data_IF_944526211414
#
_entry.id   IF_944526211414
#
_cell.length_a   1.000
_cell.length_b   1.000
_cell.length_c   1.000
_cell.angle_alpha   90.00
_cell.angle_beta   90.00
_cell.angle_gamma   90.00
#
_symmetry.space_group_name_H-M   'P 1'
#
loop_
_entity.id
_entity.type
_entity.pdbx_description
1 polymer ?
#
# COMPACT_ATOMS: atom_id res chain seq x y z
N UNK A 1 -16.66 31.14 -5.81
CA UNK A 1 -17.64 29.91 -5.19
C UNK A 1 -16.39 28.48 -5.39
N UNK A 2 -16.28 28.03 -4.50
CA UNK A 2 -14.88 27.07 -5.27
C UNK A 2 -15.70 25.78 -5.98
N UNK A 3 -14.82 26.01 -6.92
CA UNK A 3 -14.66 24.78 -8.03
C UNK A 3 -13.19 23.86 -7.21
N UNK A 4 -13.80 22.78 -6.42
CA UNK A 4 -12.84 21.95 -6.51
C UNK A 4 -13.53 20.23 -6.02
N UNK A 5 -13.98 19.98 -6.88
CA UNK A 5 -14.60 18.76 -7.04
C UNK A 5 -13.51 17.60 -7.60
N UNK A 6 -12.99 16.75 -6.43
CA UNK A 6 -11.76 15.67 -6.68
C UNK A 6 -12.76 14.29 -6.83
N UNK A 7 -13.67 14.34 -7.46
CA UNK A 7 -14.24 12.57 -7.29
C UNK A 7 -13.14 11.58 -7.69
N UNK A 8 -12.17 11.54 -6.81
CA UNK A 8 -11.47 10.38 -6.46
C UNK A 8 -12.23 9.03 -6.70
N UNK A 9 -13.09 8.27 -7.29
CA UNK A 9 -13.73 7.38 -7.94
C UNK A 9 -12.87 5.88 -6.72
N UNK A 10 -14.19 5.66 -6.00
CA UNK A 10 -13.98 4.72 -5.11
C UNK A 10 -12.95 3.66 -5.12
N UNK A 11 -11.56 3.74 -5.06
CA UNK A 11 -10.82 2.39 -5.65
C UNK A 11 -10.84 1.11 -4.65
N UNK A 12 -11.12 -0.09 -5.09
CA UNK A 12 -11.41 -1.61 -4.63
C UNK A 12 -9.66 -1.41 -3.98
N UNK A 13 -10.06 -2.53 -2.75
CA UNK A 13 -8.23 -3.30 -3.02
C UNK A 13 -8.72 -4.91 -3.64
N UNK A 14 -7.86 -5.30 -4.21
CA UNK A 14 -8.31 -6.71 -5.06
C UNK A 14 -8.23 -7.43 -4.24
N UNK A 15 -7.48 -7.36 -3.45
CA UNK A 15 -7.61 -8.26 -1.98
C UNK A 15 -8.23 -8.65 -1.03
N UNK A 16 -8.82 -7.74 -0.24
CA UNK A 16 -9.55 -7.79 0.64
C UNK A 16 -10.91 -6.98 0.26
N UNK A 17 -11.06 -6.40 -1.22
CA UNK A 17 -12.42 -6.10 -1.41
C UNK A 17 -12.62 -4.49 -1.06
N UNK A 18 -12.10 -4.19 0.16
CA UNK A 18 -12.34 -3.01 1.16
C UNK A 18 -12.40 -1.50 -0.41
N UNK A 19 -13.04 -0.55 -0.24
CA UNK A 19 -13.37 0.58 -0.82
C UNK A 19 -11.59 1.34 -0.10
N UNK A 20 -10.63 1.77 -1.04
CA UNK A 20 -9.52 2.71 -0.36
C UNK A 20 -10.27 4.07 -0.28
N UNK A 21 -10.32 4.81 0.24
CA UNK A 21 -10.71 6.31 0.76
C UNK A 21 -9.63 7.24 0.09
N UNK A 22 -10.23 7.97 -0.30
CA UNK A 22 -8.95 9.22 -0.63
C UNK A 22 -8.87 9.60 0.91
N UNK A 23 -7.75 9.99 1.40
CA UNK A 23 -6.26 10.36 1.21
C UNK A 23 -5.17 9.28 0.81
N UNK A 24 -6.16 7.87 1.44
CA UNK A 24 -5.21 6.62 1.44
C UNK A 24 -4.41 6.14 0.25
N UNK A 25 -3.39 5.58 0.22
CA UNK A 25 -2.51 5.38 -0.58
C UNK A 25 -2.72 3.85 -0.62
N UNK A 26 -2.27 3.53 -1.89
CA UNK A 26 -1.90 1.80 -2.48
C UNK A 26 -1.24 1.63 -3.31
N UNK A 27 -0.76 0.16 -3.53
CA UNK A 27 0.43 -0.07 -4.66
C UNK A 27 -0.54 -0.53 -6.00
N UNK A 28 0.21 -0.65 -6.75
CA UNK A 28 -0.34 -0.89 -8.23
C UNK A 28 0.22 -1.53 -8.53
N UNK A 29 0.26 -3.05 -8.98
CA UNK A 29 0.83 -4.06 -9.55
C UNK A 29 -0.05 -4.54 -10.90
N UNK A 30 1.26 -4.12 -11.90
CA UNK A 30 0.95 -4.28 -13.63
C UNK A 30 1.60 -6.01 -13.48
N UNK A 31 0.49 -6.63 -14.30
CA UNK A 31 1.00 -8.00 -14.78
C UNK A 31 1.20 -7.82 -16.45
N UNK A 32 1.99 -8.97 -16.66
CA UNK A 32 2.83 -9.37 -18.10
C UNK A 32 1.54 -9.14 -19.23
N UNK A 33 0.29 -9.17 -18.61
CA UNK A 33 -1.16 -9.00 -19.73
C UNK A 33 -1.37 -7.56 -19.49
N UNK A 34 -1.27 -6.41 -19.16
CA UNK A 34 -1.62 -5.34 -19.10
C UNK A 34 -2.77 -4.97 -17.88
N UNK A 35 -3.26 -6.01 -16.97
CA UNK A 35 -3.90 -5.76 -16.42
C UNK A 35 -3.43 -5.28 -14.81
N UNK A 36 -3.81 -4.34 -14.39
CA UNK A 36 -2.78 -3.55 -12.88
C UNK A 36 -4.00 -4.09 -11.81
N UNK A 37 -3.37 -4.16 -10.87
CA UNK A 37 -3.97 -4.67 -9.35
C UNK A 37 -3.81 -3.91 -8.48
N UNK A 38 -5.13 -3.24 -7.60
CA UNK A 38 -4.56 -2.22 -6.47
C UNK A 38 -5.06 -3.23 -5.28
N UNK A 39 -3.67 -2.98 -4.78
CA UNK A 39 -3.68 -3.18 -3.45
C UNK A 39 -3.76 -2.22 -2.41
N UNK A 40 -4.31 -2.16 -1.10
CA UNK A 40 -4.18 -1.51 -0.22
C UNK A 40 -3.44 -1.47 0.68
N UNK A 41 -2.76 -0.48 1.71
CA UNK A 41 -1.78 -0.50 2.68
C UNK A 41 -1.48 -1.47 3.49
N UNK A 42 -2.72 -2.30 4.35
CA UNK A 42 -2.79 -3.47 4.87
C UNK A 42 -2.38 -4.67 4.34
N UNK A 43 -2.89 -5.00 3.58
CA UNK A 43 -2.59 -6.14 2.36
C UNK A 43 -1.14 -5.90 2.16
N UNK A 44 -0.65 -5.09 1.82
CA UNK A 44 0.69 -4.80 1.56
C UNK A 44 1.25 -4.91 2.23
N UNK A 45 1.14 -4.99 3.66
CA UNK A 45 1.73 -5.18 4.87
C UNK A 45 2.07 -6.66 5.41
N UNK A 46 0.58 -7.29 5.13
CA UNK A 46 0.09 -8.67 5.58
C UNK A 46 0.91 -9.16 4.35
N UNK A 47 1.28 -9.00 3.23
CA UNK A 47 1.80 -9.62 2.09
C UNK A 47 3.44 -9.23 1.78
N UNK A 48 4.32 -8.61 2.78
CA UNK A 48 5.30 -8.42 3.04
C UNK A 48 5.81 -6.85 2.04
N UNK A 49 4.92 -6.24 1.47
CA UNK A 49 5.11 -5.67 -0.04
C UNK A 49 5.37 -4.14 0.84
N UNK A 50 4.85 -3.96 1.51
CA UNK A 50 5.54 -2.63 2.44
C UNK A 50 5.97 -3.33 3.83
N UNK A 51 6.42 -2.07 4.68
CA UNK A 51 7.04 -2.00 5.83
C UNK A 51 6.80 -0.50 6.92
N UNK A 52 7.02 -0.48 8.01
CA UNK A 52 7.37 0.59 8.72
C UNK A 52 8.40 0.33 9.07
N UNK A 53 9.37 1.59 8.40
CA UNK A 53 11.13 1.88 9.41
C UNK A 53 11.19 2.99 9.61
N UNK A 54 12.38 2.72 11.23
CA UNK A 54 12.98 3.56 11.24
C UNK A 54 13.41 4.67 10.43
N UNK A 55 13.06 5.93 10.33
CA UNK A 55 13.94 7.03 9.69
C UNK A 55 13.88 8.28 10.23
N UNK A 56 15.42 8.26 10.56
CA UNK A 56 15.49 9.86 12.04
C UNK A 56 14.71 9.72 12.74
N UNK A 57 14.29 8.84 13.61
CA UNK A 57 12.81 8.81 14.72
C UNK A 57 12.15 9.01 14.22
N UNK A 58 11.17 9.08 13.22
CA UNK A 58 10.11 8.98 12.84
C UNK A 58 9.57 7.19 11.95
N UNK A 59 8.78 7.09 12.31
CA UNK A 59 8.07 5.85 11.24
C UNK A 59 7.66 5.90 10.05
N UNK A 60 8.46 5.34 8.87
CA UNK A 60 7.77 5.73 7.73
C UNK A 60 7.42 4.39 6.70
N UNK A 61 6.21 4.25 6.18
CA UNK A 61 5.53 3.52 5.35
C UNK A 61 6.59 3.41 3.68
N UNK A 62 7.38 2.28 3.84
CA UNK A 62 8.06 1.93 3.00
C UNK A 62 7.28 1.12 1.71
N UNK A 63 7.38 1.07 0.43
CA UNK A 63 6.95 0.05 -0.29
C UNK A 63 8.17 -0.71 -1.13
N UNK A 64 7.76 -1.92 -1.53
CA UNK A 64 8.59 -2.91 -2.30
C UNK A 64 8.44 -3.31 -3.62
N UNK A 65 9.29 -2.98 -4.78
CA UNK A 65 8.84 -3.58 -5.88
C UNK A 65 8.73 -5.23 -5.85
N UNK A 66 9.22 -5.84 -4.68
CA UNK A 66 9.05 -7.32 -4.61
C UNK A 66 8.95 -7.77 -2.88
N UNK A 67 8.12 -8.48 -2.92
CA UNK A 67 7.83 -9.20 -1.39
C UNK A 67 9.37 -9.20 -0.59
N UNK A 68 9.45 -8.04 0.54
CA UNK A 68 10.37 -8.88 1.64
C UNK A 68 10.58 -9.30 1.99
N UNK A 69 10.80 -10.59 1.62
CA UNK A 69 10.68 -12.02 2.34
C UNK A 69 12.03 -12.51 2.36
N UNK A 70 12.89 -11.77 3.35
CA UNK A 70 14.00 -11.89 4.46
C UNK A 70 14.17 -10.39 5.17
N UNK A 71 14.53 -10.70 6.49
CA UNK A 71 15.08 -9.74 7.70
C UNK A 71 13.28 -9.84 8.34
N UNK A 72 12.78 -10.91 9.16
CA UNK A 72 12.76 -11.11 10.11
C UNK A 72 13.76 -10.99 11.31
N UNK A 73 14.09 -9.75 11.44
CA UNK A 73 15.02 -9.67 12.50
C UNK A 73 14.33 -9.12 13.51
N UNK A 74 14.15 -9.70 14.68
CA UNK A 74 13.91 -9.32 15.99
C UNK A 74 13.00 -8.36 16.72
N UNK A 75 11.81 -8.29 16.72
CA UNK A 75 10.56 -7.77 17.50
C UNK A 75 10.21 -8.92 18.76
N UNK A 76 10.96 -9.73 19.80
CA UNK A 76 10.40 -10.13 20.89
C UNK A 76 11.27 -9.49 22.34
N UNK A 77 11.10 -8.63 22.97
CA UNK A 77 11.25 -7.81 24.06
C UNK A 77 10.19 -7.68 24.90
#
# INVERSE_FOLDING_TARGET
>A
MRRGCTSLGNVQCDECQRSIPYPERYMVIDDEKGTASRICVDCCLSKGYARYTSDKGQQVLTFFPERAESLQENQND
#
